data_IF_756813436190
#
_entry.id   IF_756813436190
#
_cell.length_a   1.000
_cell.length_b   1.000
_cell.length_c   1.000
_cell.angle_alpha   90.00
_cell.angle_beta   90.00
_cell.angle_gamma   90.00
#
_symmetry.space_group_name_H-M   'P 1'
#
loop_
_entity.id
_entity.type
_entity.pdbx_description
1 polymer ?
#
# COMPACT_ATOMS: atom_id res chain seq x y z
N UNK A 1 22.72 -40.72 -18.28
CA UNK A 1 21.12 -40.30 -18.51
C UNK A 1 20.60 -39.72 -17.98
N UNK A 2 19.68 -38.56 -18.80
CA UNK A 2 19.53 -37.62 -17.77
C UNK A 2 17.89 -38.01 -17.01
N UNK A 3 17.31 -37.81 -16.23
CA UNK A 3 16.58 -38.28 -15.49
C UNK A 3 15.02 -37.74 -16.35
N UNK A 4 13.81 -38.20 -16.17
CA UNK A 4 13.09 -38.18 -17.29
C UNK A 4 12.80 -36.59 -16.64
N UNK A 5 12.35 -36.07 -15.41
CA UNK A 5 12.24 -35.09 -15.15
C UNK A 5 12.83 -33.85 -15.31
N UNK A 6 14.35 -33.84 -15.55
CA UNK A 6 15.51 -33.26 -15.51
C UNK A 6 15.20 -32.93 -17.04
N UNK A 7 14.85 -34.00 -18.10
CA UNK A 7 14.74 -33.07 -19.60
C UNK A 7 13.20 -32.75 -19.56
N UNK A 8 12.24 -33.05 -18.45
CA UNK A 8 11.15 -32.07 -18.87
C UNK A 8 11.18 -30.75 -18.03
N UNK A 9 12.14 -30.42 -16.94
CA UNK A 9 12.22 -29.38 -16.66
C UNK A 9 12.89 -28.60 -17.25
N UNK A 10 14.23 -29.18 -18.04
CA UNK A 10 15.22 -28.27 -18.36
C UNK A 10 14.52 -28.04 -19.97
N UNK A 11 13.31 -28.11 -20.39
CA UNK A 11 12.82 -27.93 -21.93
C UNK A 11 12.37 -26.58 -21.79
N UNK A 12 12.32 -25.87 -23.42
CA UNK A 12 11.30 -25.23 -23.28
C UNK A 12 9.81 -25.16 -23.00
N UNK A 13 9.41 -23.73 -22.57
CA UNK A 13 8.17 -24.51 -22.71
C UNK A 13 7.79 -22.56 -23.20
N UNK A 14 5.93 -22.95 -23.24
CA UNK A 14 5.20 -21.62 -22.85
C UNK A 14 4.21 -21.25 -22.27
N UNK A 15 3.80 -20.63 -21.25
CA UNK A 15 2.98 -20.70 -20.57
C UNK A 15 1.71 -19.00 -20.59
N UNK A 16 0.88 -19.32 -20.08
CA UNK A 16 -0.16 -18.15 -20.35
C UNK A 16 -0.45 -17.64 -18.97
N UNK A 17 -0.49 -16.57 -18.49
CA UNK A 17 -0.76 -15.80 -17.62
C UNK A 17 -1.99 -15.49 -17.21
N UNK A 18 -2.63 -15.79 -15.67
CA UNK A 18 -3.97 -15.58 -15.48
C UNK A 18 -5.20 -16.66 -16.25
N UNK A 19 -6.38 -16.03 -15.92
CA UNK A 19 -7.53 -16.54 -16.88
C UNK A 19 -8.08 -15.58 -18.09
N UNK A 20 -8.20 -16.20 -19.04
CA UNK A 20 -8.52 -15.56 -20.38
C UNK A 20 -9.31 -14.77 -20.26
N UNK A 21 -10.30 -14.73 -19.12
CA UNK A 21 -11.34 -13.77 -18.93
C UNK A 21 -10.90 -12.74 -17.76
N UNK A 22 -9.40 -12.22 -17.34
CA UNK A 22 -8.57 -11.45 -16.98
C UNK A 22 -8.43 -10.87 -17.98
N UNK A 23 -7.95 -11.22 -19.16
CA UNK A 23 -7.98 -10.84 -20.60
C UNK A 23 -6.89 -9.53 -20.93
N UNK A 24 -6.23 -9.49 -19.99
CA UNK A 24 -5.25 -8.19 -19.76
C UNK A 24 -4.05 -8.64 -19.81
N UNK A 25 -3.01 -7.70 -20.98
CA UNK A 25 -1.56 -7.88 -21.48
C UNK A 25 -0.82 -7.97 -20.43
N UNK A 26 0.32 -8.60 -20.42
CA UNK A 26 1.41 -7.99 -19.52
C UNK A 26 2.12 -6.88 -19.35
N UNK A 27 2.08 -6.13 -18.51
CA UNK A 27 2.30 -4.71 -18.53
C UNK A 27 3.82 -4.52 -17.83
N UNK A 28 4.19 -5.35 -16.67
CA UNK A 28 5.25 -4.72 -16.00
C UNK A 28 5.15 -6.52 -15.54
N UNK A 29 6.91 -6.80 -14.99
CA UNK A 29 7.31 -8.03 -14.73
C UNK A 29 9.10 -7.21 -13.70
N UNK A 30 8.73 -8.01 -12.35
CA UNK A 30 9.82 -7.30 -11.27
C UNK A 30 9.99 -9.29 -10.77
N UNK A 31 11.35 -9.35 -10.86
CA UNK A 31 12.31 -10.32 -10.31
C UNK A 31 12.78 -10.34 -9.61
N UNK A 32 12.43 -11.21 -8.34
CA UNK A 32 12.60 -11.05 -7.10
C UNK A 32 13.34 -12.52 -6.92
N UNK A 33 14.11 -13.10 -5.81
CA UNK A 33 15.13 -14.03 -5.14
C UNK A 33 14.20 -15.22 -5.38
N UNK A 34 13.28 -15.41 -5.16
CA UNK A 34 12.05 -16.41 -4.69
C UNK A 34 10.76 -16.46 -5.55
N UNK A 35 10.89 -15.46 -6.37
CA UNK A 35 9.77 -15.05 -7.94
C UNK A 35 9.62 -14.31 -8.45
N UNK A 36 8.87 -14.63 -9.99
CA UNK A 36 8.54 -13.42 -10.53
C UNK A 36 6.97 -12.77 -10.28
N UNK A 37 7.14 -11.19 -9.70
CA UNK A 37 6.13 -10.65 -10.03
C UNK A 37 5.35 -10.14 -11.72
N UNK A 38 4.48 -10.44 -12.44
CA UNK A 38 3.64 -10.31 -12.82
C UNK A 38 2.49 -9.06 -12.71
N UNK A 39 2.41 -7.91 -13.65
CA UNK A 39 1.38 -7.05 -13.40
C UNK A 39 0.77 -7.23 -14.76
N UNK A 40 -0.68 -7.38 -14.88
CA UNK A 40 -1.49 -7.06 -15.51
C UNK A 40 -1.98 -5.65 -15.88
N UNK A 41 -2.68 -5.43 -16.74
CA UNK A 41 -3.54 -4.16 -16.07
C UNK A 41 -4.60 -3.79 -15.18
N UNK A 42 -4.97 -5.26 -14.82
CA UNK A 42 -5.98 -5.25 -13.84
C UNK A 42 -5.76 -6.12 -12.71
N UNK A 43 -4.66 -7.04 -12.65
CA UNK A 43 -4.07 -7.94 -11.72
C UNK A 43 -2.50 -8.52 -11.34
N UNK A 44 -2.03 -8.81 -10.48
CA UNK A 44 -0.86 -9.73 -10.42
C UNK A 44 -0.49 -10.76 -9.62
N UNK A 45 0.03 -11.48 -10.79
CA UNK A 45 0.30 -12.85 -10.45
C UNK A 45 1.99 -12.75 -9.91
N UNK A 46 2.15 -13.54 -8.58
CA UNK A 46 3.16 -14.62 -8.18
C UNK A 46 3.43 -15.69 -9.32
N UNK A 47 4.71 -15.53 -9.77
CA UNK A 47 5.35 -16.87 -10.65
C UNK A 47 6.24 -17.40 -10.33
N UNK A 48 6.37 -19.00 -9.82
CA UNK A 48 7.13 -19.61 -9.30
C UNK A 48 7.29 -20.32 -10.49
N UNK A 49 9.07 -21.04 -10.88
CA UNK A 49 9.44 -22.02 -11.37
C UNK A 49 9.61 -22.99 -10.39
N UNK A 50 8.95 -24.25 -10.88
CA UNK A 50 9.01 -25.59 -10.13
C UNK A 50 10.65 -26.19 -9.44
N UNK A 51 11.29 -25.49 -10.24
CA UNK A 51 12.98 -25.77 -9.75
C UNK A 51 12.99 -24.65 -7.99
N UNK A 52 12.18 -23.97 -8.15
CA UNK A 52 11.99 -22.99 -7.24
C UNK A 52 11.57 -23.48 -5.59
N UNK A 53 10.20 -24.31 -5.81
CA UNK A 53 9.67 -25.06 -5.38
C UNK A 53 10.07 -26.20 -4.89
N UNK A 54 10.77 -26.83 -5.51
CA UNK A 54 11.58 -28.43 -5.88
C UNK A 54 13.11 -28.38 -5.93
N UNK A 55 13.70 -27.10 -5.34
CA UNK A 55 15.34 -27.91 -6.03
C UNK A 55 16.01 -29.08 -6.11
N UNK A 56 15.17 -30.40 -5.25
CA UNK A 56 16.16 -31.10 -5.67
C UNK A 56 15.40 -32.00 -6.67
N UNK A 57 14.36 -31.60 -7.79
CA UNK A 57 13.13 -32.63 -8.72
C UNK A 57 13.21 -33.79 -8.15
N UNK A 58 12.13 -33.77 -7.08
CA UNK A 58 11.92 -35.56 -6.27
C UNK A 58 10.44 -35.19 -6.50
N UNK A 59 9.24 -34.32 -7.14
CA UNK A 59 8.27 -34.18 -7.38
C UNK A 59 8.49 -34.34 -8.83
N UNK A 60 8.17 -35.30 -9.66
CA UNK A 60 7.69 -35.29 -11.23
C UNK A 60 6.55 -34.85 -11.91
N UNK A 61 5.42 -34.75 -10.88
CA UNK A 61 3.92 -33.76 -11.02
C UNK A 61 4.08 -32.89 -11.09
N UNK A 62 5.25 -32.18 -10.22
CA UNK A 62 4.85 -30.69 -10.66
C UNK A 62 4.89 -29.92 -11.55
N UNK A 63 3.80 -29.37 -12.08
CA UNK A 63 4.08 -28.53 -13.39
C UNK A 63 5.34 -27.08 -13.67
N UNK A 64 6.12 -27.37 -14.54
CA UNK A 64 7.23 -26.42 -14.75
C UNK A 64 6.89 -25.27 -14.09
N UNK A 65 5.53 -24.47 -13.92
CA UNK A 65 5.38 -23.02 -13.91
C UNK A 65 4.16 -23.11 -12.87
N UNK A 66 4.21 -22.65 -11.72
CA UNK A 66 3.17 -22.32 -10.46
C UNK A 66 2.81 -20.92 -10.39
N UNK A 67 1.53 -20.33 -10.96
CA UNK A 67 1.42 -19.06 -11.07
C UNK A 67 -0.12 -19.01 -10.03
N UNK A 68 -0.24 -17.76 -9.00
CA UNK A 68 -1.13 -17.59 -8.48
C UNK A 68 -1.45 -16.08 -8.08
N UNK A 69 -2.97 -15.85 -8.42
CA UNK A 69 -3.13 -14.48 -8.66
C UNK A 69 -3.13 -13.98 -6.93
N UNK A 70 -3.05 -12.88 -7.37
CA UNK A 70 -2.86 -12.05 -5.66
C UNK A 70 -3.55 -11.21 -5.38
N UNK A 71 -3.87 -10.10 -6.08
CA UNK A 71 -4.94 -9.31 -6.01
C UNK A 71 -5.54 -8.63 -7.74
N UNK A 72 -6.56 -8.46 -7.55
CA UNK A 72 -7.41 -7.48 -8.28
C UNK A 72 -6.78 -5.74 -8.84
N UNK A 73 -5.71 -5.81 -8.09
CA UNK A 73 -4.93 -4.57 -9.16
C UNK A 73 -3.86 -4.90 -9.90
N UNK A 74 -4.16 -4.16 -11.12
CA UNK A 74 -3.19 -3.81 -11.93
C UNK A 74 -2.44 -3.24 -12.20
N UNK A 75 -1.78 -2.51 -13.38
CA UNK A 75 -0.82 -1.46 -13.45
C UNK A 75 -1.95 -0.53 -13.60
N UNK A 76 -3.13 -0.13 -14.13
CA UNK A 76 -3.84 0.85 -14.19
C UNK A 76 -4.81 1.21 -12.89
N UNK A 77 -4.50 0.52 -11.82
CA UNK A 77 -4.98 0.79 -10.49
C UNK A 77 -3.99 1.84 -9.84
N UNK A 78 -4.64 3.04 -8.85
CA UNK A 78 -3.85 3.97 -8.26
C UNK A 78 -3.15 3.46 -7.44
N UNK A 79 -3.88 2.59 -6.26
CA UNK A 79 -2.19 1.89 -5.51
C UNK A 79 -1.27 0.95 -5.74
N UNK A 80 -0.86 0.61 -7.10
CA UNK A 80 -0.38 0.11 -8.07
C UNK A 80 0.72 1.41 -8.48
N UNK A 81 0.51 2.09 -9.24
CA UNK A 81 0.98 3.50 -9.72
C UNK A 81 1.87 4.06 -8.86
N UNK A 82 0.90 4.44 -7.59
CA UNK A 82 1.45 5.29 -6.63
C UNK A 82 2.03 4.52 -5.65
N UNK A 83 2.81 3.31 -5.70
CA UNK A 83 3.63 2.59 -4.48
C UNK A 83 4.33 1.93 -5.58
N UNK A 84 4.50 1.00 -5.86
CA UNK A 84 5.29 -0.36 -6.44
C UNK A 84 5.97 0.51 -8.20
N UNK A 85 5.05 0.96 -9.02
CA UNK A 85 5.13 1.42 -9.87
C UNK A 85 5.99 2.66 -10.07
N UNK A 86 5.94 3.58 -8.88
CA UNK A 86 6.50 4.84 -8.30
C UNK A 86 7.95 4.90 -8.11
N UNK A 87 7.91 3.64 -6.56
CA UNK A 87 9.16 3.11 -6.39
C UNK A 87 10.48 2.33 -7.71
N UNK A 88 9.53 1.69 -8.59
CA UNK A 88 10.16 1.12 -9.96
C UNK A 88 10.65 2.56 -10.33
N UNK A 89 10.22 3.51 -10.83
CA UNK A 89 10.85 5.10 -11.08
C UNK A 89 11.33 5.32 -10.74
N UNK A 90 11.62 5.61 -9.37
CA UNK A 90 12.43 6.23 -8.24
C UNK A 90 13.51 5.62 -8.16
N UNK A 91 13.97 4.18 -7.71
CA UNK A 91 14.87 3.87 -7.53
C UNK A 91 15.69 3.35 -8.48
N UNK A 92 16.60 4.12 -8.79
CA UNK A 92 17.27 4.32 -10.22
C UNK A 92 18.73 4.03 -9.60
N UNK A 93 20.11 3.59 -9.55
CA UNK A 93 21.46 3.51 -9.23
C UNK A 93 22.42 4.86 -10.43
N UNK A 94 21.39 4.71 -11.33
CA UNK A 94 22.19 6.20 -11.70
C UNK A 94 22.22 7.78 -11.08
N UNK A 95 20.68 7.39 -10.43
CA UNK A 95 20.43 8.91 -9.40
C UNK A 95 20.72 8.80 -7.53
N UNK A 96 21.38 7.14 -7.42
CA UNK A 96 20.61 7.21 -5.67
C UNK A 96 22.36 6.41 -5.63
N UNK A 97 22.79 6.55 -4.25
CA UNK A 97 23.81 6.45 -3.86
C UNK A 97 24.07 4.68 -3.74
N UNK A 98 24.98 4.02 -4.00
CA UNK A 98 25.14 2.66 -3.95
C UNK A 98 24.82 1.73 -2.76
N UNK A 99 24.98 3.26 -1.47
CA UNK A 99 24.88 2.05 0.28
C UNK A 99 23.19 2.13 -0.20
N UNK A 100 22.43 2.40 -1.37
CA UNK A 100 20.68 2.19 -1.15
C UNK A 100 20.66 0.92 -1.34
N UNK A 101 20.18 -0.07 -0.55
CA UNK A 101 19.50 -1.21 -1.21
C UNK A 101 18.56 -0.97 -2.16
N UNK A 102 18.17 -0.96 -3.40
CA UNK A 102 17.57 -0.43 -4.60
C UNK A 102 16.43 -1.56 -4.93
N UNK A 103 16.74 -3.32 -4.27
CA UNK A 103 16.51 -4.27 -4.91
C UNK A 103 15.54 -4.34 -3.61
N UNK A 104 16.03 -4.53 -2.42
CA UNK A 104 15.21 -4.51 -0.95
C UNK A 104 14.36 -3.42 -0.87
N UNK A 105 15.11 -2.19 -1.72
CA UNK A 105 13.50 -1.17 -1.72
C UNK A 105 12.24 -1.84 -2.17
N UNK A 106 12.85 -2.28 -3.60
CA UNK A 106 11.41 -2.52 -3.91
C UNK A 106 10.83 -3.94 -3.79
N UNK A 107 11.38 -4.55 -2.95
CA UNK A 107 10.97 -6.05 -2.26
C UNK A 107 9.74 -4.77 -1.16
N UNK A 108 10.08 -4.47 -0.46
CA UNK A 108 9.56 -3.68 0.83
C UNK A 108 8.26 -2.71 0.19
N UNK A 109 8.31 -2.34 -0.98
CA UNK A 109 7.18 -1.07 -2.01
C UNK A 109 6.55 -2.32 -2.52
N UNK A 110 6.88 -3.49 -2.85
CA UNK A 110 5.71 -4.72 -3.29
C UNK A 110 4.95 -4.65 -1.84
N UNK A 111 5.73 -5.43 -1.02
CA UNK A 111 5.00 -5.95 0.48
C UNK A 111 4.22 -5.00 0.97
N UNK A 112 4.52 -3.19 1.15
CA UNK A 112 3.43 -2.11 1.29
C UNK A 112 2.24 -2.32 0.32
N UNK A 113 2.82 -2.54 -1.20
CA UNK A 113 1.91 -2.46 -2.54
C UNK A 113 0.01 -3.75 -1.64
N UNK A 114 1.12 -5.08 -1.54
CA UNK A 114 -0.03 -6.11 -0.75
C UNK A 114 -0.65 -5.57 0.01
N UNK A 115 0.12 -4.74 1.44
CA UNK A 115 -1.01 -4.57 2.47
C UNK A 115 -1.97 -3.66 2.23
N UNK A 116 -1.85 -2.27 1.40
CA UNK A 116 -2.85 -1.54 0.68
C UNK A 116 -3.69 -2.31 0.39
N UNK A 117 -3.60 -2.94 -1.06
CA UNK A 117 -4.19 -3.98 -1.80
C UNK A 117 -5.49 -4.67 -0.67
N UNK A 118 -4.97 -5.47 0.35
CA UNK A 118 -5.88 -6.03 1.56
C UNK A 118 -6.70 -4.82 2.45
N UNK A 119 -6.12 -4.29 2.20
CA UNK A 119 -6.95 -2.61 3.23
C UNK A 119 -7.95 -2.04 2.28
N UNK A 120 -7.69 -1.68 0.88
CA UNK A 120 -8.33 -1.26 0.11
C UNK A 120 -10.03 -2.40 -0.06
N UNK A 121 -9.56 -3.41 -0.32
CA UNK A 121 -10.45 -4.39 -0.30
C UNK A 121 -11.40 -4.32 0.81
N UNK A 122 -10.82 -5.02 2.05
CA UNK A 122 -11.31 -4.48 3.45
C UNK A 122 -12.55 -3.56 3.64
N UNK A 123 -11.95 -1.95 2.87
CA UNK A 123 -12.76 -0.71 3.17
C UNK A 123 -14.19 -1.05 2.25
N UNK A 124 -13.51 -1.62 0.85
CA UNK A 124 -14.87 -1.86 0.02
C UNK A 124 -15.81 -2.87 0.21
N UNK A 125 -15.52 -3.96 0.59
CA UNK A 125 -16.20 -4.62 1.51
C UNK A 125 -17.12 -4.36 2.68
N UNK A 126 -16.30 -3.55 3.30
CA UNK A 126 -17.15 -2.78 4.07
C UNK A 126 -17.86 -2.32 3.69
N UNK A 127 -17.60 -0.98 2.99
CA UNK A 127 -18.55 -0.44 2.47
C UNK A 127 -20.08 -0.90 2.24
N UNK A 128 -19.62 -2.16 1.20
CA UNK A 128 -20.29 -2.69 0.18
C UNK A 128 -21.77 -3.19 1.64
N UNK A 129 -21.46 -4.26 2.63
CA UNK A 129 -21.78 -4.44 3.49
C UNK A 129 -23.03 -3.04 4.34
N UNK A 130 -22.49 -2.28 4.46
CA UNK A 130 -22.98 -0.65 5.17
C UNK A 130 -24.07 -0.53 4.42
N UNK A 131 -23.91 -0.28 2.89
CA UNK A 131 -25.02 0.19 2.23
C UNK A 131 -25.71 -1.53 1.80
N UNK A 132 -25.82 -2.30 1.59
CA UNK A 132 -26.29 -3.73 1.71
C UNK A 132 -27.58 -3.44 3.23
N UNK A 133 -26.76 -3.19 4.05
CA UNK A 133 -27.77 -3.39 5.72
C UNK A 133 -28.79 -2.22 5.66
N UNK A 134 -28.33 -0.98 4.72
CA UNK A 134 -29.02 0.59 4.94
C UNK A 134 -30.13 0.18 4.25
N UNK A 135 -29.80 -0.20 3.08
CA UNK A 135 -30.98 -0.77 1.78
C UNK A 135 -31.76 -1.85 2.41
N UNK A 136 -31.63 -2.42 3.22
CA UNK A 136 -32.42 -4.02 4.01
C UNK A 136 -33.47 -3.13 5.07
N UNK A 137 -32.70 -1.90 5.56
CA UNK A 137 -33.42 -1.60 6.80
C UNK A 137 -34.49 -0.73 6.48
N UNK A 138 -34.73 -0.06 4.99
CA UNK A 138 -35.62 0.84 4.40
C UNK A 138 -36.63 0.56 4.60
N UNK A 139 -36.86 -0.91 3.88
CA UNK A 139 -37.42 -1.73 3.21
C UNK A 139 -38.09 -2.59 4.47
N UNK A 140 -37.60 -2.78 5.89
CA UNK A 140 -37.61 -3.41 7.17
C UNK A 140 -38.59 -2.67 7.64
N UNK A 141 -39.31 -1.47 7.56
CA UNK A 141 -40.32 -0.89 8.80
C UNK A 141 -41.24 -1.51 9.25
N UNK A 142 -41.47 -2.03 10.07
CA UNK A 142 -42.90 -2.99 10.45
C UNK A 142 -44.14 -2.09 10.58
N UNK A 143 -45.14 -3.27 10.70
CA UNK A 143 -46.33 -2.46 10.52
C UNK A 143 -47.21 -2.32 12.09
N UNK A 144 -46.12 -3.23 12.79
CA UNK A 144 -46.39 -3.33 14.04
C UNK A 144 -45.80 -1.83 15.21
N UNK A 145 -44.90 -1.00 14.13
CA UNK A 145 -44.42 -0.16 15.18
C UNK A 145 -42.85 -0.32 15.34
N UNK A 146 -42.70 -1.44 15.58
CA UNK A 146 -41.14 -1.86 15.66
C UNK A 146 -40.20 -1.35 14.76
N UNK A 147 -38.94 -0.97 14.86
CA UNK A 147 -37.57 -0.82 14.15
C UNK A 147 -36.53 -1.79 13.94
N UNK A 148 -36.06 -2.89 13.21
CA UNK A 148 -35.50 -3.75 13.10
C UNK A 148 -34.06 -2.71 12.78
N UNK A 149 -32.96 -1.85 13.62
CA UNK A 149 -31.76 -1.71 12.87
C UNK A 149 -30.70 -2.63 11.93
N UNK A 150 -30.69 -2.08 11.28
CA UNK A 150 -29.57 -2.98 10.38
C UNK A 150 -28.41 -3.47 11.31
N UNK A 151 -26.98 -4.34 10.87
CA UNK A 151 -26.41 -5.12 11.28
C UNK A 151 -25.34 -5.27 10.10
N UNK A 152 -23.78 -4.96 10.33
CA UNK A 152 -22.79 -5.46 9.80
C UNK A 152 -22.47 -6.97 10.42
N UNK A 153 -22.59 -6.99 11.52
CA UNK A 153 -21.79 -8.12 12.32
C UNK A 153 -20.35 -8.18 12.24
N UNK A 154 -19.42 -8.37 13.31
CA UNK A 154 -18.34 -8.19 13.40
C UNK A 154 -17.65 -7.23 13.31
N UNK A 155 -17.97 -5.97 13.30
CA UNK A 155 -17.75 -4.77 13.39
C UNK A 155 -15.96 -4.56 13.65
N UNK A 156 -16.02 -4.90 15.07
CA UNK A 156 -14.68 -4.77 15.43
C UNK A 156 -13.79 -5.49 14.67
N UNK A 157 -13.96 -6.96 14.45
CA UNK A 157 -13.13 -7.48 13.73
C UNK A 157 -12.64 -6.98 12.48
N UNK A 158 -13.38 -6.90 11.89
CA UNK A 158 -12.84 -6.09 10.27
C UNK A 158 -12.51 -4.80 10.54
N UNK A 159 -12.58 -3.56 11.42
CA UNK A 159 -11.66 -3.08 11.96
C UNK A 159 -10.43 -3.26 12.01
N UNK A 160 -10.12 -4.36 12.92
CA UNK A 160 -8.97 -4.88 13.79
C UNK A 160 -7.79 -5.11 12.16
N UNK A 161 -8.80 -6.19 11.29
CA UNK A 161 -8.25 -6.50 9.86
C UNK A 161 -7.57 -5.60 9.25
N UNK A 162 -8.16 -4.17 9.54
CA UNK A 162 -7.84 -3.27 8.42
C UNK A 162 -6.90 -2.27 8.90
N UNK A 163 -6.73 -1.96 10.51
CA UNK A 163 -5.88 -1.77 11.10
C UNK A 163 -4.48 -2.38 10.96
N UNK A 164 -4.58 -3.40 10.82
CA UNK A 164 -3.21 -4.50 11.24
C UNK A 164 -2.63 -4.19 9.70
N UNK A 165 -2.95 -4.26 8.59
CA UNK A 165 -2.57 -4.04 7.22
C UNK A 165 -2.27 -3.01 7.06
N UNK A 166 -2.74 -1.69 7.60
CA UNK A 166 -2.80 -0.01 7.70
C UNK A 166 -1.48 -0.10 8.41
N UNK A 167 -1.06 -0.35 9.55
CA UNK A 167 0.27 -0.48 10.35
C UNK A 167 1.07 -1.00 9.71
N UNK A 168 0.99 -2.92 9.05
CA UNK A 168 1.92 -3.08 8.29
C UNK A 168 2.28 -2.14 7.07
N UNK A 169 1.67 -2.07 6.34
CA UNK A 169 1.66 -0.83 4.78
C UNK A 169 2.99 0.01 5.70
N UNK A 170 2.63 0.54 6.72
CA UNK A 170 3.11 1.90 7.20
C UNK A 170 4.22 1.41 7.71
N UNK A 171 4.82 0.47 8.58
CA UNK A 171 5.96 -0.40 8.78
C UNK A 171 7.10 -0.42 7.03
N UNK A 172 6.43 -1.06 6.41
CA UNK A 172 6.91 -1.43 4.96
C UNK A 172 7.53 0.21 4.57
N UNK A 173 7.18 1.09 4.86
CA UNK A 173 7.61 2.59 4.32
C UNK A 173 8.59 3.29 5.58
N UNK A 174 8.50 2.65 6.84
CA UNK A 174 9.32 2.83 7.64
C UNK A 174 11.06 2.29 7.59
N UNK A 175 10.61 0.59 7.35
CA UNK A 175 11.91 0.04 6.82
C UNK A 175 12.63 0.55 5.25
N UNK A 176 11.78 1.17 4.37
CA UNK A 176 12.39 1.79 3.29
C UNK A 176 13.31 3.07 4.32
N UNK A 177 12.36 3.81 4.16
CA UNK A 177 13.09 5.14 4.74
C UNK A 177 14.74 4.64 5.67
N UNK A 178 14.81 3.60 6.70
CA UNK A 178 15.88 3.45 6.87
C UNK A 178 16.80 2.83 5.99
N UNK A 179 16.19 2.39 4.56
CA UNK A 179 17.82 1.89 3.48
C UNK A 179 18.47 3.03 2.83
N UNK A 180 17.72 4.61 3.20
CA UNK A 180 18.56 5.65 2.86
C UNK A 180 19.37 6.33 4.07
N UNK A 181 18.65 5.74 5.59
CA UNK A 181 19.83 6.39 6.47
C UNK A 181 20.23 5.20 7.66
N UNK A 182 20.98 4.33 7.14
CA UNK A 182 20.89 3.44 7.73
C UNK A 182 21.79 3.22 9.26
N UNK A 183 22.54 4.14 9.75
CA UNK A 183 23.13 4.03 10.91
C UNK A 183 21.75 5.24 11.90
N UNK A 184 21.07 5.63 11.44
CA UNK A 184 19.53 6.35 11.90
C UNK A 184 19.28 5.79 12.43
N UNK A 185 18.95 5.63 14.35
CA UNK A 185 18.86 4.88 15.24
C UNK A 185 16.86 5.35 15.72
N UNK A 186 16.44 5.31 15.10
CA UNK A 186 14.85 6.08 14.64
C UNK A 186 14.00 4.45 15.40
N UNK A 187 13.31 4.67 16.52
CA UNK A 187 12.33 3.77 16.65
C UNK A 187 11.04 3.74 16.58
N UNK A 188 10.43 4.94 15.82
CA UNK A 188 9.84 4.69 15.32
C UNK A 188 9.07 6.40 13.97
N UNK A 189 8.42 6.32 13.98
CA UNK A 189 7.57 7.64 12.79
C UNK A 189 8.21 8.96 13.65
N UNK A 190 7.75 9.24 14.76
CA UNK A 190 8.15 10.37 15.79
C UNK A 190 9.24 10.66 15.71
N UNK A 191 10.60 9.70 16.14
CA UNK A 191 11.81 10.23 15.87
C UNK A 191 12.35 10.31 14.55
N UNK A 192 11.66 9.78 13.22
CA UNK A 192 11.81 9.80 12.02
C UNK A 192 11.56 11.11 11.68
N UNK A 193 10.19 11.37 12.13
CA UNK A 193 10.24 13.09 11.53
C UNK A 193 10.81 14.06 12.41
N UNK A 194 11.34 13.76 13.93
CA UNK A 194 12.27 15.15 14.42
C UNK A 194 14.38 14.83 13.66
N UNK A 195 14.20 14.16 13.35
CA UNK A 195 15.16 13.45 12.55
C UNK A 195 15.23 14.35 11.06
N UNK A 196 14.42 14.46 10.05
CA UNK A 196 13.92 15.00 9.19
C UNK A 196 14.02 16.71 9.66
N UNK A 197 13.89 16.90 10.88
CA UNK A 197 13.62 18.22 10.94
C UNK A 197 14.64 18.93 11.33
N UNK A 198 14.98 18.68 11.91
CA UNK A 198 16.53 18.50 12.39
C UNK A 198 17.26 18.88 11.25
N UNK A 199 17.72 18.24 10.17
CA UNK A 199 18.20 17.59 9.24
C UNK A 199 18.37 19.05 8.08
N UNK A 200 17.27 18.82 8.17
CA UNK A 200 16.58 19.65 6.84
C UNK A 200 15.90 21.27 6.63
N UNK A 201 15.52 21.08 8.35
CA UNK A 201 14.78 22.51 9.05
C UNK A 201 13.12 22.58 8.65
N UNK A 202 12.53 23.14 9.48
CA UNK A 202 11.44 23.10 9.61
C UNK A 202 10.60 23.61 8.36
N UNK A 203 10.83 24.22 7.47
CA UNK A 203 10.35 24.68 6.36
C UNK A 203 11.15 24.23 5.28
N UNK A 204 11.11 23.35 5.36
CA UNK A 204 11.94 22.01 4.22
C UNK A 204 10.60 20.97 3.95
N UNK A 205 10.52 21.21 2.75
CA UNK A 205 8.73 20.12 2.48
C UNK A 205 8.49 18.97 2.93
N UNK A 206 9.68 18.59 3.08
CA UNK A 206 10.08 16.62 3.99
C UNK A 206 10.12 16.74 5.31
N UNK A 207 9.96 18.23 6.03
CA UNK A 207 9.78 18.28 7.46
C UNK A 207 8.38 18.77 7.54
N UNK A 208 7.74 19.44 6.68
CA UNK A 208 6.32 19.38 6.66
C UNK A 208 5.19 18.26 6.31
N UNK A 209 5.69 17.38 5.28
CA UNK A 209 5.16 16.03 4.70
C UNK A 209 5.04 15.15 6.65
N UNK A 210 6.29 15.10 6.87
CA UNK A 210 6.26 14.41 7.86
C UNK A 210 5.84 14.52 9.36
N UNK A 211 5.80 16.12 9.91
CA UNK A 211 5.22 16.79 10.48
C UNK A 211 3.19 16.36 10.35
N UNK A 212 2.75 16.33 9.02
CA UNK A 212 1.54 15.51 8.46
C UNK A 212 1.35 13.79 9.08
N UNK A 213 2.12 13.21 8.57
CA UNK A 213 2.52 11.92 8.41
C UNK A 213 2.89 11.10 9.32
N UNK A 214 3.70 11.48 9.89
CA UNK A 214 3.87 10.31 11.59
C UNK A 214 2.82 10.58 12.55
N UNK A 215 2.22 11.79 12.92
CA UNK A 215 0.96 11.61 13.77
C UNK A 215 -0.33 10.60 12.78
N UNK A 216 -0.56 10.38 11.54
CA UNK A 216 -1.14 9.77 11.38
C UNK A 216 -0.71 8.04 11.64
N UNK A 217 0.44 7.80 10.70
CA UNK A 217 0.83 6.82 11.00
C UNK A 217 1.31 5.99 12.05
N UNK A 218 1.27 6.95 13.36
CA UNK A 218 1.10 6.64 14.92
C UNK A 218 -0.39 6.38 14.88
N UNK A 219 -1.34 7.51 14.51
CA UNK A 219 -3.02 6.82 14.70
C UNK A 219 -3.24 5.52 14.33
N UNK A 220 -2.92 5.25 13.15
CA UNK A 220 -2.64 3.97 12.15
C UNK A 220 -2.53 2.66 13.47
N UNK A 221 -0.76 2.89 13.92
CA UNK A 221 -0.71 1.96 15.21
C UNK A 221 -1.23 2.33 16.40
N UNK A 222 -1.38 3.20 16.67
CA UNK A 222 -2.52 2.85 18.61
C UNK A 222 -3.54 2.29 17.90
N UNK A 223 -4.46 2.53 16.80
CA UNK A 223 -5.96 1.59 16.52
C UNK A 223 -5.60 0.16 16.39
N UNK A 224 -4.21 -0.54 15.89
CA UNK A 224 -4.22 -1.42 16.12
C UNK A 224 -4.21 -2.26 17.20
N UNK A 225 -3.01 -1.33 18.19
CA UNK A 225 -2.81 -1.94 19.35
C UNK A 225 -4.19 -2.17 20.53
N UNK A 226 -5.08 -0.51 20.13
CA UNK A 226 -5.93 -0.91 20.95
C UNK A 226 -6.69 -2.14 20.78
N UNK A 227 -7.45 -2.77 19.52
CA UNK A 227 -7.57 -3.55 18.82
C UNK A 227 -7.35 -4.92 19.08
N UNK A 228 -5.96 -4.92 19.12
CA UNK A 228 -5.18 -6.14 19.20
C UNK A 228 -4.94 -6.62 20.93
N UNK A 229 -4.49 -5.94 21.80
CA UNK A 229 -4.19 -5.76 23.03
C UNK A 229 -5.51 -5.51 23.89
N UNK A 230 -6.49 -5.91 23.66
CA UNK A 230 -7.89 -5.63 24.69
C UNK A 230 -8.01 -5.40 26.66
N UNK A 231 -6.87 -5.27 26.75
CA UNK A 231 -6.55 -4.80 28.33
C UNK A 231 -6.12 -3.40 28.40
N UNK A 232 -6.42 -2.85 27.20
CA UNK A 232 -5.89 -1.14 27.45
C UNK A 232 -7.18 -0.85 27.48
N UNK A 233 -7.56 -0.35 28.12
CA UNK A 233 -8.58 -0.10 28.64
C UNK A 233 -9.37 1.18 27.73
N UNK A 234 -10.36 1.21 27.12
CA UNK A 234 -11.10 2.19 26.23
C UNK A 234 -10.80 3.02 25.43
N UNK A 235 -9.51 2.86 24.47
CA UNK A 235 -8.59 3.63 23.58
C UNK A 235 -9.71 3.73 22.46
N UNK A 236 -10.43 2.87 21.69
CA UNK A 236 -11.18 2.75 20.57
C UNK A 236 -12.89 2.19 21.08
N UNK A 237 -13.94 2.74 20.87
CA UNK A 237 -14.51 2.63 20.87
C UNK A 237 -15.71 2.02 19.33
N UNK A 238 -16.31 1.36 19.08
CA UNK A 238 -16.74 0.40 17.99
C UNK A 238 -17.95 0.26 18.12
N UNK A 239 -18.98 1.09 16.67
CA UNK A 239 -20.28 0.83 17.31
C UNK A 239 -20.74 0.48 15.63
N UNK A 240 -21.87 -1.02 15.95
CA UNK A 240 -22.74 -1.04 14.63
C UNK A 240 -23.73 0.40 14.54
N UNK A 241 -24.51 -0.41 13.76
CA UNK A 241 -25.75 0.41 13.42
C UNK A 241 -26.42 0.91 14.99
N UNK A 242 -26.50 2.30 14.76
CA UNK A 242 -27.63 2.93 16.00
C UNK A 242 -28.11 3.51 15.91
N UNK A 243 -29.62 3.48 17.23
CA UNK A 243 -30.51 4.73 16.44
C UNK A 243 -30.18 6.11 17.61
N UNK A 244 -29.83 7.35 16.56
CA UNK A 244 -29.78 8.32 17.43
C UNK A 244 -31.13 9.17 18.16
N UNK A 245 -30.94 10.04 18.93
CA UNK A 245 -31.75 10.61 19.78
C UNK A 245 -32.82 11.62 18.83
N UNK A 246 -32.59 11.46 17.42
CA UNK A 246 -33.49 12.13 16.90
C UNK A 246 -34.01 11.23 15.63
N UNK A 247 -33.84 10.06 16.19
CA UNK A 247 -34.65 9.24 15.36
C UNK A 247 -33.95 8.67 14.17
N UNK A 248 -32.80 9.04 13.78
CA UNK A 248 -32.14 8.58 12.76
C UNK A 248 -31.12 7.23 12.80
N UNK A 249 -31.05 6.96 11.51
CA UNK A 249 -30.00 5.19 12.30
C UNK A 249 -28.57 5.82 11.38
N UNK A 250 -28.07 6.19 12.96
CA UNK A 250 -26.34 6.17 12.63
C UNK A 250 -25.68 5.27 12.37
N UNK A 251 -24.72 5.49 10.87
CA UNK A 251 -24.09 4.42 10.70
C UNK A 251 -22.50 3.98 11.58
N UNK A 252 -22.38 2.97 11.33
CA UNK A 252 -21.36 2.64 12.24
C UNK A 252 -20.06 2.93 12.35
N UNK A 253 -19.60 3.43 13.59
CA UNK A 253 -18.42 4.65 13.83
C UNK A 253 -17.47 3.95 14.53
N UNK A 254 -16.63 4.09 14.83
CA UNK A 254 -14.90 4.17 15.58
C UNK A 254 -14.80 5.92 16.01
N UNK A 255 -14.58 5.82 17.48
CA UNK A 255 -13.81 6.82 17.78
C UNK A 255 -12.46 6.72 18.98
N UNK A 256 -11.85 6.88 19.00
CA UNK A 256 -10.41 7.34 19.10
C UNK A 256 -10.22 7.59 20.36
N UNK A 257 -9.58 7.39 21.72
CA UNK A 257 -8.64 8.47 22.65
C UNK A 257 -7.82 7.16 23.47
N UNK A 258 -6.59 7.56 23.24
CA UNK A 258 -5.54 6.48 23.01
C UNK A 258 -4.33 7.07 22.80
N UNK A 259 -3.75 7.43 24.56
CA UNK A 259 -2.19 8.11 24.75
C UNK A 259 -3.13 9.89 24.62
N UNK A 260 -1.73 10.10 23.42
CA UNK A 260 -1.66 11.81 22.37
C UNK A 260 -3.23 11.76 21.37
N UNK A 261 -3.07 10.52 21.21
CA UNK A 261 -4.10 9.89 19.41
C UNK A 261 -5.95 10.03 20.41
N UNK A 262 -6.33 11.28 19.65
CA UNK A 262 -7.49 11.57 19.60
C UNK A 262 -8.65 11.99 18.60
N UNK A 263 -9.17 10.90 18.18
CA UNK A 263 -10.20 11.16 16.93
C UNK A 263 -11.69 10.94 17.14
N UNK A 264 -12.32 12.40 17.29
CA UNK A 264 -13.83 12.08 17.71
C UNK A 264 -14.35 10.78 16.90
N UNK A 265 -15.45 10.44 16.79
CA UNK A 265 -16.45 10.01 16.17
C UNK A 265 -16.86 9.99 14.51
N UNK A 266 -16.50 9.07 13.75
CA UNK A 266 -16.49 8.94 12.49
C UNK A 266 -16.85 8.07 11.94
N UNK A 267 -17.90 7.93 10.80
CA UNK A 267 -18.50 6.30 9.99
C UNK A 267 -17.05 5.59 9.60
N UNK A 268 -17.30 4.32 9.99
CA UNK A 268 -15.86 3.12 9.82
C UNK A 268 -15.66 3.39 8.38
N UNK A 269 -16.73 3.14 7.44
CA UNK A 269 -16.35 3.08 6.05
C UNK A 269 -15.90 4.54 5.85
N UNK A 270 -15.70 5.71 6.11
CA UNK A 270 -15.18 7.21 6.01
C UNK A 270 -13.81 7.16 6.43
N UNK A 271 -13.38 6.35 7.75
CA UNK A 271 -12.22 6.64 8.23
C UNK A 271 -11.19 5.16 7.69
N UNK A 272 -11.99 4.33 7.31
CA UNK A 272 -10.91 2.98 6.26
C UNK A 272 -10.43 4.03 4.97
N UNK A 273 -11.89 4.65 3.90
CA UNK A 273 -11.22 5.04 2.56
C UNK A 273 -10.40 6.34 3.22
N UNK A 274 -10.39 7.64 3.91
CA UNK A 274 -9.52 8.23 4.42
C UNK A 274 -8.26 7.60 4.96
N UNK A 275 -8.21 6.67 5.59
CA UNK A 275 -6.98 6.13 6.32
C UNK A 275 -6.00 5.24 5.00
N UNK A 276 -6.72 4.85 3.95
CA UNK A 276 -6.01 4.40 2.81
C UNK A 276 -5.44 5.21 1.75
N UNK A 277 -6.47 6.30 1.30
CA UNK A 277 -5.93 6.99 0.64
C UNK A 277 -4.48 8.22 1.15
N UNK A 278 -4.93 8.70 2.98
CA UNK A 278 -3.42 9.17 3.62
C UNK A 278 -2.06 8.24 3.71
N UNK A 279 -2.54 6.82 3.60
CA UNK A 279 -1.14 6.13 3.42
C UNK A 279 -0.78 5.95 2.04
N UNK A 280 -1.39 6.11 1.25
CA UNK A 280 -0.76 6.17 -0.39
C UNK A 280 -0.08 7.33 -0.44
N UNK A 281 -0.78 8.54 0.21
CA UNK A 281 -0.12 9.48 -0.03
C UNK A 281 1.09 10.15 0.51
N UNK A 282 1.24 9.18 2.06
CA UNK A 282 2.45 9.03 2.66
C UNK A 282 3.90 8.17 2.08
N UNK A 283 3.32 7.22 1.17
CA UNK A 283 4.40 6.59 1.11
C UNK A 283 4.77 7.09 -0.54
N UNK A 284 4.20 7.34 -1.20
CA UNK A 284 4.52 7.72 -2.66
C UNK A 284 5.46 9.83 -2.08
N UNK A 285 4.90 10.23 -1.45
CA UNK A 285 5.33 11.53 -1.23
C UNK A 285 6.91 11.29 -0.03
N UNK A 286 6.74 10.29 0.99
CA UNK A 286 7.32 10.02 1.43
C UNK A 286 9.09 9.49 0.72
N UNK A 287 8.80 8.31 -0.54
CA UNK A 287 9.54 7.72 -1.56
C UNK A 287 10.22 9.06 -2.18
N UNK A 288 9.11 10.28 -2.65
CA UNK A 288 9.94 11.08 -3.49
C UNK A 288 10.59 11.96 -2.93
N UNK A 289 10.81 12.05 -1.54
CA UNK A 289 11.67 12.99 -0.98
C UNK A 289 12.55 12.12 -0.47
N UNK A 290 12.38 11.39 0.03
CA UNK A 290 13.96 10.11 0.08
C UNK A 290 14.91 10.00 -1.05
N UNK A 291 14.05 9.86 -2.00
CA UNK A 291 15.11 10.31 -3.67
C UNK A 291 15.56 11.37 -3.86
N UNK A 292 14.65 12.70 -3.01
CA UNK A 292 15.09 14.04 -3.55
C UNK A 292 16.40 14.58 -2.67
N UNK A 293 16.08 14.00 -1.81
CA UNK A 293 17.26 14.30 -0.45
C UNK A 293 18.50 13.34 -0.51
N UNK A 294 18.65 12.42 -1.36
CA UNK A 294 19.61 11.72 -1.64
C UNK A 294 20.40 11.71 -2.83
N UNK A 295 19.84 12.45 -3.39
CA UNK A 295 20.47 12.55 -5.38
C UNK A 295 21.78 12.74 -5.38
N UNK A 296 22.41 11.89 -6.20
CA UNK A 296 23.76 12.41 -6.80
C UNK A 296 23.82 12.47 -8.00
N UNK A 297 25.18 13.58 -8.11
CA UNK A 297 25.54 14.13 -9.53
C UNK A 297 25.29 13.37 -10.34
N UNK A 298 24.76 13.46 -11.51
CA UNK A 298 24.79 12.94 -12.48
C UNK A 298 25.33 13.61 -13.84
N UNK A 299 26.44 13.61 -14.37
CA UNK A 299 27.16 13.85 -15.09
C UNK A 299 27.32 15.94 -15.39
N UNK A 300 27.49 16.14 -14.35
CA UNK A 300 27.56 17.23 -13.84
C UNK A 300 26.04 18.48 -14.26
N UNK A 301 24.94 17.92 -14.52
CA UNK A 301 23.52 18.16 -14.88
C UNK A 301 22.65 17.98 -13.61
N UNK A 302 21.46 19.14 -13.40
CA UNK A 302 20.74 19.82 -11.87
C UNK A 302 19.32 18.40 -12.01
N UNK A 303 19.82 17.52 -11.85
CA UNK A 303 18.43 16.06 -11.67
C UNK A 303 17.73 16.84 -10.26
N UNK A 304 16.70 16.75 -10.62
CA UNK A 304 15.59 16.96 -9.75
C UNK A 304 14.37 15.86 -9.02
N UNK A 305 13.76 15.37 -8.05
CA UNK A 305 12.64 14.66 -8.46
C UNK A 305 11.61 15.71 -8.13
N UNK A 306 10.37 15.65 -8.80
CA UNK A 306 9.20 16.30 -8.97
C UNK A 306 8.15 15.46 -10.27
N UNK A 307 6.83 16.36 -9.76
CA UNK A 307 5.76 16.18 -10.26
C UNK A 307 5.80 16.05 -11.73
N UNK A 308 5.24 14.63 -12.55
CA UNK A 308 5.15 14.71 -14.39
C UNK A 308 3.90 15.72 -14.28
N UNK A 309 3.71 16.61 -15.62
CA UNK A 309 2.66 17.28 -15.37
C UNK A 309 1.43 15.56 -16.40
N UNK A 310 0.63 15.94 -16.10
CA UNK A 310 -0.32 14.50 -16.37
C UNK A 310 -0.51 14.29 -18.37
N UNK A 311 -0.19 15.56 -18.70
CA UNK A 311 0.17 14.72 -20.30
C UNK A 311 1.10 14.49 -20.51
N UNK A 312 2.24 14.13 -19.43
CA UNK A 312 3.40 13.79 -20.09
C UNK A 312 3.31 12.51 -19.23
N UNK A 313 2.43 12.28 -18.07
CA UNK A 313 2.65 11.06 -17.61
C UNK A 313 2.35 9.45 -18.55
N UNK A 314 3.09 8.47 -18.86
CA UNK A 314 2.80 7.28 -19.68
C UNK A 314 1.56 6.11 -18.92
N UNK A 315 1.96 6.31 -17.17
CA UNK A 315 1.06 5.82 -16.35
C UNK A 315 0.41 6.98 -15.66
N UNK A 316 -0.98 7.40 -15.91
CA UNK A 316 -1.88 8.09 -14.95
C UNK A 316 -1.46 8.66 -13.47
N UNK A 317 -1.41 7.55 -12.86
CA UNK A 317 -1.03 6.95 -11.25
C UNK A 317 0.77 7.19 -10.78
N UNK A 318 1.40 7.22 -11.72
CA UNK A 318 2.74 7.60 -11.69
C UNK A 318 3.18 8.98 -11.68
N UNK A 319 3.01 9.86 -10.30
CA UNK A 319 3.24 10.88 -10.83
C UNK A 319 4.68 11.93 -10.35
N UNK A 320 5.43 10.59 -9.54
CA UNK A 320 6.67 11.36 -9.78
C UNK A 320 8.09 10.73 -10.47
N UNK A 321 8.78 11.45 -11.01
CA UNK A 321 9.77 11.16 -11.85
C UNK A 321 11.31 12.19 -11.28
N UNK A 322 12.19 11.34 -12.08
CA UNK A 322 13.65 12.22 -12.10
C UNK A 322 13.31 13.36 -13.46
N UNK A 323 14.07 14.20 -13.19
CA UNK A 323 13.80 15.14 -14.60
C UNK A 323 15.43 16.57 -14.39
N UNK A 324 15.02 17.61 -15.51
CA UNK A 324 15.40 18.66 -15.18
C UNK A 324 14.36 19.80 -15.85
N UNK A 325 14.53 20.87 -14.65
CA UNK A 325 13.71 21.86 -15.89
C UNK A 325 14.53 23.00 -16.91
N UNK A 326 13.44 22.84 -17.45
CA UNK A 326 14.15 23.54 -18.95
C UNK A 326 13.05 25.09 -19.01
N UNK A 327 13.52 26.31 -19.26
CA UNK A 327 13.12 27.75 -19.19
C UNK A 327 12.00 27.88 -19.73
N UNK A 328 11.47 26.84 -21.26
CA UNK A 328 10.27 26.97 -21.60
C UNK A 328 9.34 25.65 -21.56
N UNK A 329 9.93 24.50 -21.27
CA UNK A 329 9.17 23.28 -21.41
C UNK A 329 8.75 22.87 -19.52
N UNK A 330 9.50 23.95 -18.75
CA UNK A 330 9.07 23.40 -17.52
C UNK A 330 9.84 22.05 -16.63
N UNK A 331 9.16 21.37 -16.19
CA UNK A 331 10.06 20.03 -15.53
C UNK A 331 9.83 19.12 -16.67
N UNK A 332 10.73 18.45 -17.14
CA UNK A 332 10.71 17.46 -17.78
C UNK A 332 10.96 16.04 -17.70
N UNK A 333 10.40 15.01 -17.30
CA UNK A 333 11.26 13.88 -16.93
C UNK A 333 11.94 13.39 -17.87
N UNK A 334 13.12 11.88 -17.39
CA UNK A 334 13.43 12.02 -17.77
C UNK A 334 14.00 9.92 -17.58
N UNK A 335 13.68 9.46 -18.41
CA UNK A 335 13.49 8.12 -18.80
C UNK A 335 12.13 7.14 -19.14
#
# INVERSE_FOLDING_TARGET
MKRPIDIFRDSAGSFSIGNPEDGTAIKEAFTYSDFLLILTEKCAYKIQMADQVDPKRLNASLPKVIQQKLFDYGTESEIVGRTLLTAKRLFRKEFLPDSVDLERGLKLSFEALSEIAAMKTAALEFKELEDRAMSQAEESRRKDGSLLLPAIGHVETKCKTFAQKADHAGAKLFEISKLFYPDAKWRGWRDFADFVRTTFGEQDGFAKLTAVTAPFLQLVRDVRDCLEHGNIHNGVVIKDFAIGANGVIALPSIEIDFRDTKQPAVSISHFMAEATEMLLQAFEFTLAHLCSKNLQPFAGMPIYVDFIAEDRRQNKHVRFAYGMYYQDQGFVPIG
#
